data_IF_040980434393
#
_entry.id   IF_040980434393
#
_cell.length_a   1.000
_cell.length_b   1.000
_cell.length_c   1.000
_cell.angle_alpha   90.00
_cell.angle_beta   90.00
_cell.angle_gamma   90.00
#
_symmetry.space_group_name_H-M   'P 1'
#
loop_
_entity.id
_entity.type
_entity.pdbx_description
1 polymer ?
#
# COMPACT_ATOMS: atom_id res chain seq x y z
N UNK A 1 29.32 -13.38 -37.45
CA UNK A 1 28.97 -12.07 -36.55
C UNK A 1 27.24 -12.37 -36.10
N UNK A 2 26.84 -12.14 -35.18
CA UNK A 2 25.86 -12.04 -34.37
C UNK A 2 26.11 -10.91 -34.46
N UNK A 3 24.98 -9.75 -34.62
CA UNK A 3 24.67 -8.16 -34.46
C UNK A 3 24.01 -8.84 -32.86
N UNK A 4 23.96 -8.67 -31.83
CA UNK A 4 23.37 -8.67 -30.83
C UNK A 4 23.24 -7.31 -30.58
N UNK A 5 22.34 -6.90 -31.11
CA UNK A 5 21.63 -5.45 -31.03
C UNK A 5 21.58 -4.78 -29.44
N UNK A 6 21.87 -3.70 -28.96
CA UNK A 6 22.10 -3.53 -27.63
C UNK A 6 21.13 -3.55 -27.11
N UNK A 7 19.87 -3.19 -27.89
CA UNK A 7 18.33 -3.10 -27.39
C UNK A 7 18.26 -4.33 -27.41
N UNK A 8 18.34 -5.34 -27.74
CA UNK A 8 17.46 -7.13 -26.94
C UNK A 8 18.69 -7.35 -25.57
N UNK A 9 19.58 -6.61 -25.01
CA UNK A 9 20.35 -6.61 -23.71
C UNK A 9 19.47 -5.75 -22.69
N UNK A 10 19.21 -4.69 -23.50
CA UNK A 10 18.65 -3.30 -22.87
C UNK A 10 17.12 -4.19 -22.10
N UNK A 11 16.37 -5.06 -23.40
CA UNK A 11 15.30 -5.37 -23.12
C UNK A 11 15.37 -5.91 -21.84
N UNK A 12 16.20 -7.16 -22.08
CA UNK A 12 16.71 -8.06 -21.28
C UNK A 12 16.69 -7.92 -19.84
N UNK A 13 17.41 -6.58 -19.51
CA UNK A 13 18.23 -6.03 -18.53
C UNK A 13 16.81 -4.98 -17.66
N UNK A 14 15.49 -4.64 -18.33
CA UNK A 14 14.37 -3.75 -18.25
C UNK A 14 13.20 -4.80 -17.79
N UNK A 15 13.26 -5.90 -19.14
CA UNK A 15 11.83 -7.00 -18.29
C UNK A 15 11.50 -7.19 -16.97
N UNK A 16 12.57 -7.84 -16.45
CA UNK A 16 12.50 -8.35 -15.00
C UNK A 16 12.12 -7.24 -14.04
N UNK A 17 12.76 -5.87 -13.96
CA UNK A 17 12.43 -4.66 -13.28
C UNK A 17 10.55 -4.65 -13.86
N UNK A 18 10.34 -4.27 -15.03
CA UNK A 18 8.93 -4.18 -15.18
C UNK A 18 7.96 -5.02 -15.12
N UNK A 19 8.58 -6.38 -15.06
CA UNK A 19 7.51 -7.26 -14.38
C UNK A 19 7.30 -7.34 -12.76
N UNK A 20 8.84 -7.34 -12.16
CA UNK A 20 8.51 -6.77 -10.96
C UNK A 20 7.73 -5.99 -9.98
N UNK A 21 7.78 -4.56 -10.93
CA UNK A 21 6.87 -3.37 -10.91
C UNK A 21 5.68 -3.87 -11.53
N UNK A 22 5.74 -4.79 -12.28
CA UNK A 22 3.73 -5.14 -12.61
C UNK A 22 3.15 -5.74 -11.56
N UNK A 23 4.50 -6.90 -11.11
CA UNK A 23 3.33 -7.88 -10.11
C UNK A 23 3.18 -7.15 -8.52
N UNK A 24 4.29 -6.31 -8.41
CA UNK A 24 4.07 -5.41 -7.10
C UNK A 24 3.01 -4.72 -7.24
N UNK A 25 2.55 -4.16 -7.73
CA UNK A 25 1.56 -2.53 -8.50
C UNK A 25 0.01 -3.25 -8.43
N UNK A 26 -0.09 -4.43 -9.49
CA UNK A 26 -1.24 -5.31 -10.06
C UNK A 26 -1.51 -6.48 -9.03
N UNK A 27 -0.49 -6.92 -8.28
CA UNK A 27 -1.04 -8.27 -7.37
C UNK A 27 -2.43 -7.56 -6.35
N UNK A 28 -3.20 -8.43 -6.69
CA UNK A 28 -4.71 -8.04 -5.85
C UNK A 28 -4.16 -7.88 -4.50
N UNK A 29 -5.34 -6.78 -3.63
CA UNK A 29 -5.34 -6.68 -2.08
C UNK A 29 -6.05 -7.39 -1.99
N UNK A 30 -6.66 -8.72 -2.10
CA UNK A 30 -7.95 -9.23 -1.84
C UNK A 30 -8.54 -8.90 -0.61
N UNK A 31 -9.06 -8.27 -0.14
CA UNK A 31 -10.13 -7.81 1.04
C UNK A 31 -10.78 -9.31 1.62
N UNK A 32 -10.21 -9.45 2.47
CA UNK A 32 -10.40 -11.32 3.35
C UNK A 32 -12.35 -10.92 3.41
N UNK A 33 -12.85 -11.25 2.20
CA UNK A 33 -14.30 -11.36 2.13
C UNK A 33 -14.36 -12.84 2.72
N UNK A 34 -13.50 -13.12 3.83
CA UNK A 34 -13.94 -14.46 4.72
C UNK A 34 -14.52 -14.23 6.12
N UNK A 35 -16.03 -14.65 6.00
CA UNK A 35 -16.81 -14.88 7.19
C UNK A 35 -15.71 -14.42 8.28
N UNK A 36 -17.08 -13.60 9.47
CA UNK A 36 -15.51 -13.29 10.63
C UNK A 36 -15.40 -14.55 11.30
N UNK A 37 -15.93 -15.43 11.43
CA UNK A 37 -15.99 -17.37 11.65
C UNK A 37 -14.69 -18.03 11.35
N UNK A 38 -14.37 -17.84 9.72
CA UNK A 38 -13.11 -18.65 9.19
C UNK A 38 -12.38 -17.44 9.23
N UNK A 39 -12.21 -15.66 9.49
CA UNK A 39 -10.78 -15.21 10.03
C UNK A 39 -10.59 -15.19 11.15
N UNK A 40 -11.37 -15.63 12.46
CA UNK A 40 -11.21 -15.93 14.15
C UNK A 40 -10.41 -17.31 14.02
N UNK A 41 -10.89 -18.29 13.20
CA UNK A 41 -10.07 -19.88 13.20
C UNK A 41 -8.94 -19.66 12.29
N UNK A 42 -8.87 -19.06 11.58
CA UNK A 42 -7.29 -18.88 11.14
C UNK A 42 -6.21 -18.08 11.87
N UNK A 43 -6.77 -17.06 12.25
CA UNK A 43 -5.75 -16.31 12.96
C UNK A 43 -5.50 -17.07 14.47
N UNK A 44 -6.28 -17.58 14.92
CA UNK A 44 -6.58 -19.11 16.49
C UNK A 44 -5.33 -19.99 15.73
N UNK A 45 -5.69 -21.07 14.78
CA UNK A 45 -4.69 -21.58 14.37
C UNK A 45 -3.36 -21.16 14.38
N UNK A 46 -3.11 -20.04 13.93
CA UNK A 46 -1.41 -19.26 13.70
C UNK A 46 -1.05 -19.21 14.71
N UNK A 47 -1.65 -18.66 15.66
CA UNK A 47 -1.22 -17.82 17.01
C UNK A 47 -0.90 -19.93 17.68
N UNK A 48 -2.04 -20.49 17.65
CA UNK A 48 -1.63 -21.76 18.72
C UNK A 48 -0.38 -22.42 18.10
N UNK A 49 0.08 -22.01 16.77
CA UNK A 49 1.25 -22.71 15.93
C UNK A 49 2.46 -21.91 16.09
N UNK A 50 2.16 -21.10 17.31
CA UNK A 50 3.50 -20.03 17.57
C UNK A 50 3.94 -19.02 16.93
N UNK A 51 3.28 -18.92 15.56
CA UNK A 51 3.68 -18.25 14.77
C UNK A 51 2.61 -16.64 15.19
N UNK A 52 3.79 -15.41 14.47
CA UNK A 52 2.85 -14.17 14.72
C UNK A 52 1.41 -13.78 13.77
N UNK A 53 1.30 -12.64 14.59
CA UNK A 53 -0.41 -12.22 13.75
C UNK A 53 -0.02 -11.09 14.00
N UNK A 54 0.04 -10.31 12.78
CA UNK A 54 0.69 -8.71 13.02
C UNK A 54 -1.37 -8.37 13.01
N UNK A 55 -1.66 -7.00 13.84
CA UNK A 55 -2.78 -6.84 13.61
C UNK A 55 -2.71 -4.94 13.64
N UNK A 56 -3.09 -4.11 12.81
CA UNK A 56 -3.03 -2.39 12.78
C UNK A 56 -3.99 -1.92 13.63
N UNK A 57 -3.92 -1.15 14.65
CA UNK A 57 -4.86 -0.57 15.69
C UNK A 57 -5.07 0.89 15.36
N UNK A 58 -6.07 1.32 14.95
CA UNK A 58 -6.37 3.00 14.59
C UNK A 58 -6.74 3.79 16.06
N UNK A 59 -5.46 4.47 16.40
CA UNK A 59 -5.63 5.21 17.32
C UNK A 59 -6.49 6.60 17.74
N UNK A 60 -6.46 6.82 16.05
CA UNK A 60 -6.92 8.33 15.79
C UNK A 60 -8.74 8.34 16.22
N UNK A 61 -9.47 7.57 16.11
CA UNK A 61 -10.39 7.63 17.67
C UNK A 61 -10.69 8.49 18.74
N UNK A 62 -9.62 8.01 19.20
CA UNK A 62 -9.14 7.92 21.07
C UNK A 62 -8.18 9.22 21.43
N UNK A 63 -7.36 9.44 20.31
CA UNK A 63 -6.49 10.31 20.66
C UNK A 63 -7.25 11.98 20.21
N UNK A 64 -8.19 12.47 19.55
CA UNK A 64 -9.04 13.21 19.14
C UNK A 64 -10.24 13.43 19.95
N UNK A 65 -10.55 12.71 21.37
CA UNK A 65 -11.23 13.30 22.37
C UNK A 65 -10.65 13.41 23.57
N UNK A 66 -8.90 13.34 23.54
CA UNK A 66 -8.49 14.36 24.52
C UNK A 66 -7.95 15.70 24.57
N UNK A 67 -8.61 16.62 25.34
CA UNK A 67 -8.20 18.06 25.24
C UNK A 67 -6.78 18.41 25.19
N UNK A 68 -5.81 17.90 25.32
CA UNK A 68 -4.25 18.04 25.54
C UNK A 68 -3.75 17.24 24.68
N UNK A 69 -4.58 16.72 23.53
CA UNK A 69 -3.81 16.55 21.82
C UNK A 69 -2.09 16.65 21.78
N UNK A 70 -1.42 15.96 22.36
CA UNK A 70 -0.56 15.74 22.08
C UNK A 70 -0.11 14.82 20.34
N UNK A 71 -0.17 15.54 19.95
CA UNK A 71 -0.06 15.34 18.33
C UNK A 71 1.77 14.80 18.09
N UNK A 72 1.57 13.69 18.30
CA UNK A 72 3.09 13.12 17.60
C UNK A 72 2.52 13.04 16.64
N UNK A 73 3.17 14.02 15.35
CA UNK A 73 2.73 13.72 13.97
C UNK A 73 2.94 12.95 13.00
N UNK A 74 3.69 11.83 13.38
CA UNK A 74 4.79 10.23 13.11
C UNK A 74 3.85 9.52 13.18
N UNK A 75 2.74 8.86 13.65
CA UNK A 75 2.55 7.82 14.64
C UNK A 75 0.89 8.08 14.73
N UNK A 76 -0.02 7.37 14.06
CA UNK A 76 -1.12 7.65 14.17
C UNK A 76 -1.88 6.59 14.64
N UNK A 77 -1.00 5.39 14.69
CA UNK A 77 -1.62 3.62 14.59
C UNK A 77 -0.60 3.21 15.01
N UNK A 78 -1.19 2.17 15.99
CA UNK A 78 -0.19 0.62 16.85
C UNK A 78 -0.21 -0.30 15.61
N UNK A 79 0.92 -1.01 15.40
CA UNK A 79 1.15 -2.42 14.58
C UNK A 79 1.76 -3.30 15.82
N UNK A 80 0.88 -3.79 16.08
CA UNK A 80 0.96 -5.19 17.68
C UNK A 80 1.16 -6.71 16.87
N UNK A 81 2.41 -6.85 17.42
CA UNK A 81 2.59 -8.44 16.45
C UNK A 81 2.08 -9.30 17.76
N UNK A 82 1.00 -10.34 17.42
CA UNK A 82 0.55 -11.29 18.56
C UNK A 82 0.97 -12.51 18.25
N UNK A 83 2.00 -13.03 19.17
CA UNK A 83 2.10 -14.60 19.36
C UNK A 83 2.30 -15.18 21.05
N UNK A 84 1.47 -16.25 20.55
CA UNK A 84 1.30 -17.05 21.50
C UNK A 84 2.18 -17.72 21.99
N UNK A 85 3.20 -17.89 23.21
CA UNK A 85 4.47 -19.08 23.44
C UNK A 85 3.76 -19.74 24.59
N UNK A 86 4.25 -21.32 24.29
CA UNK A 86 3.96 -22.15 25.62
C UNK A 86 5.71 -23.18 25.54
N UNK A 87 6.25 -22.65 26.70
CA UNK A 87 7.11 -23.32 26.93
C UNK A 87 7.42 -24.99 26.73
N UNK A 88 8.03 -25.61 26.17
CA UNK A 88 7.85 -26.81 25.11
C UNK A 88 8.01 -27.52 26.87
N UNK A 89 7.45 -28.42 27.06
CA UNK A 89 7.61 -29.24 28.37
C UNK A 89 8.80 -30.36 28.01
N UNK A 90 10.07 -29.72 28.90
CA UNK A 90 11.05 -30.34 29.51
C UNK A 90 10.41 -31.74 29.87
N UNK A 91 10.61 -32.81 29.53
CA UNK A 91 9.96 -34.38 29.67
C UNK A 91 9.88 -34.26 31.15
N UNK A 92 9.52 -33.96 32.36
CA UNK A 92 9.58 -33.88 33.68
C UNK A 92 8.60 -33.35 34.33
N UNK A 93 7.97 -32.01 33.95
CA UNK A 93 6.46 -31.41 34.56
C UNK A 93 5.63 -30.84 33.97
N UNK A 94 4.56 -31.59 33.96
CA UNK A 94 3.57 -31.57 33.37
C UNK A 94 2.33 -30.84 33.87
N UNK A 95 3.07 -30.02 35.47
CA UNK A 95 2.03 -29.18 36.53
C UNK A 95 2.09 -27.71 35.79
N UNK A 96 3.62 -27.19 35.35
CA UNK A 96 3.66 -25.87 35.07
C UNK A 96 3.45 -25.22 33.55
N UNK A 97 2.72 -25.50 32.76
CA UNK A 97 2.92 -24.54 31.46
C UNK A 97 1.86 -23.17 31.53
N UNK A 98 3.11 -21.98 31.60
CA UNK A 98 2.94 -21.42 31.55
C UNK A 98 2.41 -20.55 30.31
N UNK A 99 1.89 -19.70 29.76
CA UNK A 99 1.48 -19.10 28.51
C UNK A 99 1.60 -18.04 28.51
N UNK A 100 2.37 -17.17 27.58
CA UNK A 100 2.76 -16.16 27.47
C UNK A 100 2.57 -15.37 26.16
N UNK A 101 1.87 -14.51 26.26
CA UNK A 101 1.43 -13.60 24.85
C UNK A 101 2.29 -12.18 25.05
N UNK A 102 3.26 -12.53 23.65
CA UNK A 102 4.08 -11.51 22.97
C UNK A 102 3.47 -10.45 22.55
N UNK A 103 3.25 -9.08 22.88
CA UNK A 103 3.01 -8.27 22.59
C UNK A 103 4.22 -7.25 21.56
N UNK A 104 5.52 -7.42 22.01
CA UNK A 104 7.01 -6.82 21.97
C UNK A 104 7.72 -7.70 22.28
N UNK A 105 8.86 -8.10 21.72
CA UNK A 105 10.18 -8.45 21.77
C UNK A 105 10.33 -8.85 23.24
N UNK A 106 10.05 -7.40 23.95
CA UNK A 106 10.87 -7.66 25.74
C UNK A 106 9.77 -8.10 26.86
N UNK A 107 8.81 -8.12 26.34
CA UNK A 107 7.91 -8.58 27.55
C UNK A 107 6.59 -9.00 27.22
N UNK A 108 7.00 -10.50 27.44
CA UNK A 108 5.77 -11.55 27.68
C UNK A 108 5.00 -10.99 28.61
N UNK A 109 3.19 -10.93 27.91
CA UNK A 109 2.74 -10.69 29.30
C UNK A 109 2.36 -12.55 29.47
N UNK A 110 2.33 -12.53 30.79
CA UNK A 110 2.28 -14.15 31.56
C UNK A 110 0.81 -14.20 31.83
N UNK A 111 -0.23 -14.84 30.97
CA UNK A 111 -1.61 -15.16 30.98
C UNK A 111 -1.76 -16.01 31.99
N UNK A 112 -1.00 -17.23 32.19
CA UNK A 112 -1.39 -18.01 33.42
C UNK A 112 -1.26 -17.54 34.84
N UNK A 113 -0.40 -16.45 34.69
CA UNK A 113 -0.04 -15.82 36.02
C UNK A 113 -1.18 -14.54 36.49
N UNK A 114 -1.53 -14.02 35.73
CA UNK A 114 -2.56 -13.36 35.42
C UNK A 114 -3.75 -13.86 35.96
N UNK A 115 -3.84 -15.08 35.06
CA UNK A 115 -5.15 -15.48 35.61
C UNK A 115 -5.46 -16.53 37.32
N UNK A 116 -4.24 -16.75 37.58
CA UNK A 116 -3.93 -17.13 39.53
C UNK A 116 -3.99 -15.93 39.90
N UNK A 117 -3.56 -14.88 39.72
CA UNK A 117 -3.38 -13.70 40.39
C UNK A 117 -4.95 -12.75 40.65
N UNK A 118 -6.01 -13.15 39.74
CA UNK A 118 -7.66 -13.01 39.42
C UNK A 118 -8.22 -13.55 40.09
N UNK A 119 -7.82 -15.16 40.29
CA UNK A 119 -8.73 -15.80 41.06
C UNK A 119 -8.30 -16.05 42.40
N UNK A 120 -6.82 -16.01 42.94
CA UNK A 120 -6.59 -15.33 44.34
C UNK A 120 -7.43 -13.80 44.86
N UNK A 121 -7.49 -13.30 44.00
CA UNK A 121 -8.36 -11.50 44.13
C UNK A 121 -9.43 -11.95 44.40
N UNK A 122 -9.88 -13.05 43.58
CA UNK A 122 -11.55 -13.19 43.82
C UNK A 122 -11.73 -14.51 45.36
N UNK A 123 -10.95 -15.16 44.95
CA UNK A 123 -11.26 -16.03 46.29
C UNK A 123 -10.76 -15.72 47.87
N UNK A 124 -9.57 -13.82 47.93
CA UNK A 124 -9.72 -13.25 49.13
C UNK A 124 -10.93 -12.58 49.68
N UNK A 125 -12.09 -12.35 48.18
CA UNK A 125 -13.50 -11.43 48.67
C UNK A 125 -14.47 -12.27 49.62
N UNK A 126 -14.71 -11.57 50.07
CA UNK A 126 -15.77 -11.81 50.97
C UNK A 126 -17.11 -12.36 50.60
N UNK A 127 -17.21 -12.66 49.23
CA UNK A 127 -18.68 -12.59 48.30
C UNK A 127 -18.33 -13.77 47.99
N UNK A 128 -18.18 -14.80 48.56
CA UNK A 128 -17.52 -16.62 47.38
C UNK A 128 -18.31 -16.87 46.44
N UNK A 129 -19.54 -15.98 45.34
CA UNK A 129 -20.26 -16.12 44.69
C UNK A 129 -20.66 -15.64 43.13
N UNK A 130 -19.44 -14.51 43.20
CA UNK A 130 -19.98 -13.12 42.50
C UNK A 130 -18.08 -12.81 41.92
N UNK A 131 -17.81 -13.26 40.29
CA UNK A 131 -16.61 -12.88 39.93
C UNK A 131 -16.83 -11.31 39.71
N UNK A 132 -15.94 -10.66 40.50
CA UNK A 132 -15.64 -9.18 40.32
C UNK A 132 -14.04 -8.84 39.37
N UNK A 133 -14.02 -8.08 38.11
CA UNK A 133 -13.37 -7.63 37.00
C UNK A 133 -12.08 -7.63 37.52
N UNK A 134 -11.04 -7.90 37.12
CA UNK A 134 -9.90 -7.75 38.03
C UNK A 134 -8.72 -6.96 36.72
N UNK A 135 -7.46 -6.73 37.16
CA UNK A 135 -7.81 -5.18 36.36
C UNK A 135 -6.02 -5.48 36.81
N UNK A 136 -5.01 -6.07 35.72
CA UNK A 136 -3.72 -5.91 36.05
C UNK A 136 -3.18 -4.37 36.33
N UNK A 137 -2.11 -4.45 36.86
CA UNK A 137 -1.10 -2.62 36.42
C UNK A 137 -0.80 -2.58 35.37
N UNK A 138 -0.93 -1.26 34.93
CA UNK A 138 -0.46 -0.79 33.90
C UNK A 138 0.93 -1.19 32.89
N UNK A 139 1.12 -1.88 31.68
CA UNK A 139 2.78 -2.67 31.43
C UNK A 139 2.44 -1.77 30.51
N UNK A 140 4.26 -1.34 30.26
CA UNK A 140 4.19 -0.29 28.73
C UNK A 140 4.65 -1.18 28.10
N UNK A 141 4.01 -1.20 26.69
CA UNK A 141 5.02 -1.95 25.03
C UNK A 141 5.26 -1.00 24.56
N UNK A 142 6.13 -1.56 23.73
CA UNK A 142 6.41 -0.51 22.72
C UNK A 142 6.40 -1.70 20.74
N UNK A 143 4.98 -1.32 20.63
CA UNK A 143 4.75 -2.08 19.39
C UNK A 143 5.53 -0.46 18.43
N UNK A 144 5.30 -1.41 17.32
CA UNK A 144 5.40 -0.78 16.15
C UNK A 144 4.49 0.11 15.27
N UNK A 145 4.90 1.54 14.84
CA UNK A 145 3.88 2.30 14.78
C UNK A 145 3.80 2.75 13.25
N UNK A 146 2.77 3.26 12.68
CA UNK A 146 2.61 3.72 11.65
C UNK A 146 1.56 4.76 10.87
N UNK A 147 1.33 5.60 9.90
CA UNK A 147 0.34 6.81 9.66
C UNK A 147 0.22 6.49 7.95
N UNK A 148 -0.49 7.25 7.57
CA UNK A 148 -0.90 7.59 6.53
C UNK A 148 -0.18 8.79 5.75
N UNK A 149 0.61 9.50 6.64
CA UNK A 149 1.08 10.78 5.98
C UNK A 149 2.66 10.95 5.11
N UNK A 150 2.87 9.36 4.99
CA UNK A 150 4.27 9.90 4.10
C UNK A 150 3.79 8.98 3.02
N UNK A 151 5.17 8.75 2.03
CA UNK A 151 4.61 8.95 0.68
C UNK A 151 4.66 8.04 -0.24
N UNK A 152 3.81 6.02 0.55
CA UNK A 152 3.94 5.13 -0.25
C UNK A 152 2.77 4.96 -0.08
N UNK A 153 1.33 5.65 0.21
CA UNK A 153 0.23 5.51 -0.24
C UNK A 153 -0.18 5.11 -1.28
N UNK A 154 -0.33 4.40 -2.06
CA UNK A 154 -0.85 3.31 -3.26
C UNK A 154 -2.23 3.64 -2.79
N UNK A 155 -3.06 4.33 -3.75
CA UNK A 155 -5.01 4.11 -3.32
C UNK A 155 -5.96 2.33 -3.03
N UNK A 156 -4.98 1.79 -3.62
CA UNK A 156 -5.10 0.40 -3.51
C UNK A 156 -4.47 -0.30 -2.59
N UNK A 157 -3.71 -0.08 -1.83
CA UNK A 157 -3.51 -0.77 -0.99
C UNK A 157 -4.17 -0.70 0.50
N UNK A 158 -4.34 -1.72 0.82
CA UNK A 158 -5.21 -2.02 2.42
C UNK A 158 -4.46 -0.84 3.52
N UNK A 159 -5.49 -0.68 4.01
CA UNK A 159 -4.91 0.94 4.87
C UNK A 159 -3.53 0.18 5.76
N UNK A 160 -3.90 -1.28 6.54
CA UNK A 160 -3.25 -1.59 7.26
C UNK A 160 -1.89 -2.12 6.29
N UNK A 161 -1.86 -2.38 5.18
CA UNK A 161 -0.40 -3.01 4.31
C UNK A 161 0.52 -1.44 4.30
N UNK A 162 -0.25 -0.30 4.05
CA UNK A 162 0.08 0.92 3.66
C UNK A 162 1.22 1.28 5.30
N UNK A 163 0.40 1.39 6.00
CA UNK A 163 0.75 1.70 7.70
C UNK A 163 2.20 1.03 8.05
N UNK A 164 1.69 -0.89 7.47
CA UNK A 164 3.09 -1.76 7.88
C UNK A 164 4.54 -1.10 6.40
N UNK A 165 3.90 -0.88 5.63
CA UNK A 165 5.30 -0.35 4.79
C UNK A 165 5.70 0.38 5.18
N UNK A 166 5.08 1.73 5.76
CA UNK A 166 5.58 2.64 6.22
C UNK A 166 6.37 2.66 7.71
N UNK A 167 5.98 1.75 8.73
CA UNK A 167 7.23 1.20 9.48
C UNK A 167 8.16 0.54 9.09
N UNK A 168 8.07 -0.48 8.01
CA UNK A 168 9.28 -0.50 7.60
C UNK A 168 10.13 0.03 6.88
N UNK A 169 9.97 1.21 6.37
CA UNK A 169 11.02 1.96 6.05
C UNK A 169 11.37 3.21 6.94
N UNK A 170 10.65 3.51 8.16
CA UNK A 170 11.00 4.36 9.02
C UNK A 170 11.25 3.80 10.57
N UNK A 171 10.99 2.42 10.42
CA UNK A 171 10.90 1.63 11.70
C UNK A 171 10.62 2.28 13.53
N UNK A 172 9.03 2.87 13.00
CA UNK A 172 8.88 3.77 13.98
C UNK A 172 8.24 3.07 15.20
N UNK A 173 8.45 3.14 16.40
CA UNK A 173 8.06 2.78 17.59
C UNK A 173 7.68 3.58 18.52
N UNK A 174 6.15 3.38 19.41
CA UNK A 174 6.05 4.14 20.29
C UNK A 174 5.49 3.14 21.79
N UNK A 175 6.16 4.06 22.61
CA UNK A 175 5.50 3.55 23.94
C UNK A 175 4.50 3.66 24.42
N UNK A 176 3.51 2.32 24.62
CA UNK A 176 2.07 2.29 24.60
C UNK A 176 1.79 1.92 25.74
N UNK A 177 1.35 2.46 27.20
CA UNK A 177 0.81 1.35 28.19
C UNK A 177 -0.28 0.41 27.80
N UNK A 178 -0.31 -0.70 28.38
CA UNK A 178 -1.55 -1.19 28.54
C UNK A 178 -2.02 -1.65 29.36
N UNK A 179 -3.44 -2.63 29.59
CA UNK A 179 -4.32 -3.17 30.66
C UNK A 179 -4.36 -4.35 30.39
N UNK A 180 -4.22 -5.37 31.30
CA UNK A 180 -4.81 -6.45 31.15
C UNK A 180 -5.75 -6.76 31.71
N UNK A 181 -6.98 -7.25 31.28
CA UNK A 181 -8.12 -7.31 32.23
C UNK A 181 -8.83 -8.24 32.48
N UNK A 182 -9.40 -8.87 33.58
CA UNK A 182 -9.63 -10.40 33.30
C UNK A 182 -11.22 -10.20 34.03
N UNK A 183 -12.32 -10.20 32.87
CA UNK A 183 -13.52 -9.42 33.44
C UNK A 183 -14.55 -10.71 34.10
N UNK A 184 -14.00 -12.05 33.52
CA UNK A 184 -14.75 -13.48 33.60
C UNK A 184 -13.63 -14.30 34.03
N UNK A 185 -13.96 -15.52 35.05
CA UNK A 185 -12.92 -16.48 35.25
C UNK A 185 -12.35 -16.82 34.42
N UNK A 186 -12.92 -17.18 32.96
CA UNK A 186 -12.08 -18.02 31.70
C UNK A 186 -12.02 -16.88 30.49
N UNK A 187 -12.25 -15.51 30.58
CA UNK A 187 -12.06 -14.75 29.66
C UNK A 187 -10.73 -13.63 30.47
N UNK A 188 -9.97 -13.33 29.45
CA UNK A 188 -8.94 -12.25 28.95
C UNK A 188 -9.02 -10.58 28.15
N UNK A 189 -8.78 -10.09 28.56
CA UNK A 189 -8.98 -8.93 27.64
C UNK A 189 -7.61 -7.85 27.53
N UNK A 190 -6.93 -7.66 26.49
CA UNK A 190 -5.55 -6.76 26.69
C UNK A 190 -6.58 -5.18 26.10
N UNK A 191 -6.59 -4.35 26.90
CA UNK A 191 -7.22 -2.92 26.34
C UNK A 191 -5.73 -2.03 26.61
N UNK A 192 -5.95 -0.97 25.79
CA UNK A 192 -5.20 0.61 25.36
C UNK A 192 -5.46 1.10 27.67
N UNK A 193 -4.55 1.54 28.07
CA UNK A 193 -4.65 2.01 29.52
C UNK A 193 -5.08 3.53 29.46
N UNK A 194 -5.08 4.01 28.39
CA UNK A 194 -5.55 5.37 28.53
C UNK A 194 -7.30 5.91 28.80
N UNK A 195 -7.61 4.33 28.08
CA UNK A 195 -9.45 4.59 28.31
C UNK A 195 -9.83 4.32 29.50
N UNK A 196 -8.71 3.15 30.26
CA UNK A 196 -9.15 2.22 31.08
C UNK A 196 -9.01 3.48 32.90
N UNK A 197 -8.21 4.28 32.41
CA UNK A 197 -8.60 5.48 33.23
C UNK A 197 -9.26 6.24 33.05
N UNK A 198 -9.07 6.55 31.83
CA UNK A 198 -10.60 7.57 31.94
C UNK A 198 -12.10 7.20 32.55
N UNK A 199 -11.99 5.93 32.42
CA UNK A 199 -13.54 5.27 32.79
C UNK A 199 -13.42 4.60 34.69
N UNK A 200 -12.08 4.51 35.03
CA UNK A 200 -11.97 5.14 36.00
C UNK A 200 -12.17 6.10 37.26
N UNK A 201 -11.70 7.49 36.66
CA UNK A 201 -11.80 8.66 36.59
C UNK A 201 -13.83 9.10 36.96
N UNK A 202 -14.51 8.36 35.46
CA UNK A 202 -15.77 9.03 35.37
C UNK A 202 -16.45 7.92 36.55
N UNK A 203 -15.76 6.64 36.69
CA UNK A 203 -16.65 5.90 37.75
C UNK A 203 -16.40 6.68 39.38
N UNK A 204 -15.18 7.18 39.43
CA UNK A 204 -14.87 7.65 40.68
C UNK A 204 -16.23 9.02 41.08
N UNK A 205 -16.28 9.83 39.46
CA UNK A 205 -17.30 10.86 39.94
C UNK A 205 -18.33 10.90 39.97
N UNK A 206 -18.93 9.55 39.49
CA UNK A 206 -20.48 8.94 39.85
C UNK A 206 -20.25 8.23 41.27
N UNK A 207 -19.35 8.36 42.11
CA UNK A 207 -19.55 7.61 43.38
C UNK A 207 -19.48 8.24 45.00
N UNK A 208 -20.11 9.46 44.04
CA UNK A 208 -19.62 10.94 45.09
C UNK A 208 -20.39 10.26 46.40
N UNK A 209 -20.57 9.39 47.12
CA UNK A 209 -20.66 9.15 48.53
C UNK A 209 -19.35 9.02 49.30
N UNK A 210 -18.96 10.00 49.93
CA UNK A 210 -18.09 10.09 51.03
C UNK A 210 -16.85 9.01 51.45
N UNK A 211 -16.43 8.54 50.58
CA UNK A 211 -14.89 7.95 50.53
C UNK A 211 -13.59 8.29 50.02
N UNK A 212 -13.18 8.98 50.63
CA UNK A 212 -11.99 9.74 49.91
C UNK A 212 -10.58 8.51 49.58
N UNK A 213 -10.84 7.25 49.96
CA UNK A 213 -10.04 6.04 49.68
C UNK A 213 -10.86 4.92 49.26
N UNK A 214 -11.63 5.16 48.28
CA UNK A 214 -12.10 3.80 47.56
C UNK A 214 -10.95 2.91 46.82
N UNK A 215 -10.93 1.67 47.02
CA UNK A 215 -9.91 1.11 46.47
C UNK A 215 -10.57 0.86 45.05
N UNK A 216 -9.60 1.35 44.00
CA UNK A 216 -9.90 0.69 42.51
C UNK A 216 -10.98 -0.48 42.30
N UNK A 217 -10.23 -1.18 43.39
CA UNK A 217 -11.28 -2.58 43.37
C UNK A 217 -12.31 -3.12 43.78
N UNK A 218 -12.80 -1.73 43.76
CA UNK A 218 -14.63 -1.78 44.74
C UNK A 218 -14.97 -1.12 43.00
N UNK A 219 -14.75 -0.29 42.53
CA UNK A 219 -15.51 0.24 41.20
C UNK A 219 -15.28 -0.48 40.30
N UNK A 220 -14.42 -1.89 40.06
CA UNK A 220 -14.07 -2.41 38.87
C UNK A 220 -15.33 -3.00 38.25
N UNK A 221 -16.55 -3.64 38.60
CA UNK A 221 -17.63 -3.56 37.92
C UNK A 221 -18.24 -2.23 36.78
N UNK A 222 -18.38 -1.33 37.83
CA UNK A 222 -18.57 -0.13 36.98
C UNK A 222 -17.79 0.42 36.18
N UNK A 223 -16.72 0.48 36.37
CA UNK A 223 -15.45 0.71 35.47
C UNK A 223 -15.39 -0.33 33.79
N UNK A 224 -15.90 -1.70 34.04
CA UNK A 224 -15.82 -2.78 33.13
C UNK A 224 -17.00 -2.56 32.11
N UNK A 225 -18.12 -1.99 32.90
CA UNK A 225 -19.63 -1.75 32.66
C UNK A 225 -19.51 0.05 31.70
N UNK A 226 -18.56 0.55 31.83
CA UNK A 226 -18.21 1.71 31.13
C UNK A 226 -17.66 1.06 29.64
N UNK A 227 -16.55 0.63 30.29
CA UNK A 227 -15.58 -0.07 29.07
C UNK A 227 -16.13 -0.90 27.75
N UNK A 228 -17.26 -1.76 28.24
CA UNK A 228 -17.98 -2.31 27.34
C UNK A 228 -18.89 -1.53 26.72
N UNK A 229 -19.04 -0.22 26.67
CA UNK A 229 -20.18 1.11 26.33
C UNK A 229 -19.33 1.02 24.84
N UNK A 230 -20.28 0.68 23.48
CA UNK A 230 -19.68 1.73 22.57
C UNK A 230 -18.80 3.24 22.65
N UNK A 231 -18.86 3.57 23.50
CA UNK A 231 -17.42 4.93 23.60
C UNK A 231 -16.34 4.11 24.00
N UNK A 232 -15.39 3.12 24.42
CA UNK A 232 -14.53 2.65 24.85
C UNK A 232 -13.95 1.44 24.06
N UNK A 233 -14.96 1.06 23.52
CA UNK A 233 -14.31 -0.38 22.66
C UNK A 233 -14.37 -0.09 21.35
N UNK A 234 -13.57 1.09 21.09
CA UNK A 234 -12.28 0.86 20.29
C UNK A 234 -10.94 0.80 20.90
N UNK A 235 -10.99 0.78 22.24
CA UNK A 235 -9.89 0.62 22.96
C UNK A 235 -9.61 -0.74 23.08
N UNK A 236 -10.41 -1.20 23.19
CA UNK A 236 -9.88 -3.39 23.24
C UNK A 236 -8.96 -3.66 21.69
N UNK A 237 -8.01 -4.43 22.49
CA UNK A 237 -6.95 -4.76 21.40
C UNK A 237 -7.11 -6.30 20.96
N UNK A 238 -7.56 -7.25 22.10
CA UNK A 238 -7.71 -8.47 21.74
C UNK A 238 -8.71 -9.00 22.82
N UNK A 239 -9.17 -10.09 22.81
CA UNK A 239 -10.09 -10.93 23.63
C UNK A 239 -10.02 -12.58 23.58
N UNK A 240 -9.69 -12.74 24.15
CA UNK A 240 -8.95 -14.37 24.26
C UNK A 240 -10.20 -15.06 25.79
N UNK A 241 -10.23 -16.73 25.50
CA UNK A 241 -11.22 -17.42 26.29
C UNK A 241 -10.68 -18.28 26.30
N UNK A 242 -10.80 -19.40 27.59
CA UNK A 242 -10.13 -20.43 28.21
C UNK A 242 -11.24 -21.35 28.13
N UNK A 243 -10.90 -22.77 27.79
CA UNK A 243 -12.38 -23.65 27.39
C UNK A 243 -12.54 -24.26 28.62
N UNK A 244 -11.16 -24.27 29.63
CA UNK A 244 -11.29 -25.59 30.75
C UNK A 244 -10.57 -24.33 31.99
N UNK A 245 -11.01 -23.87 32.92
CA UNK A 245 -10.29 -23.23 33.86
C UNK A 245 -9.18 -24.37 35.06
N UNK A 246 -9.41 -25.51 34.83
CA UNK A 246 -8.72 -26.46 35.22
C UNK A 246 -7.22 -26.70 34.94
N UNK A 247 -7.54 -26.57 33.14
CA UNK A 247 -6.36 -26.62 32.03
C UNK A 247 -6.19 -25.45 31.67
N UNK A 248 -5.47 -24.24 32.41
CA UNK A 248 -4.63 -23.16 31.23
C UNK A 248 -3.77 -23.94 30.55
N UNK A 249 -3.86 -24.76 29.41
CA UNK A 249 -3.27 -25.35 28.54
C UNK A 249 -3.60 -24.99 27.00
N UNK A 250 -4.44 -24.03 27.10
CA UNK A 250 -5.56 -24.01 26.04
C UNK A 250 -5.75 -22.41 25.71
N UNK A 251 -5.59 -21.62 24.87
CA UNK A 251 -6.15 -20.57 25.18
C UNK A 251 -7.25 -20.46 23.34
N UNK A 252 -8.18 -20.44 23.39
CA UNK A 252 -8.96 -19.82 22.51
C UNK A 252 -9.08 -18.27 22.01
N UNK A 253 -8.80 -18.18 20.72
CA UNK A 253 -8.72 -16.45 20.57
C UNK A 253 -10.62 -16.53 20.16
N UNK A 254 -10.81 -15.33 20.98
CA UNK A 254 -12.15 -14.80 20.67
C UNK A 254 -12.33 -13.90 19.59
N UNK A 255 -11.83 -13.25 20.05
CA UNK A 255 -11.33 -11.73 18.87
C UNK A 255 -10.13 -10.98 18.96
N UNK A 256 -9.51 -10.47 17.56
CA UNK A 256 -8.26 -9.50 17.83
C UNK A 256 -8.75 -8.08 16.86
N UNK A 257 -9.44 -6.95 17.74
CA UNK A 257 -9.57 -5.73 16.94
C UNK A 257 -8.35 -5.39 16.07
N UNK A 258 -8.77 -4.34 14.91
CA UNK A 258 -7.49 -3.90 14.24
C UNK A 258 -7.64 -4.60 13.01
N UNK A 259 -7.25 -3.92 11.90
CA UNK A 259 -6.99 -4.55 10.35
C UNK A 259 -6.15 -5.38 10.20
N UNK A 260 -6.16 -6.28 9.69
CA UNK A 260 -5.48 -7.35 9.34
C UNK A 260 -4.69 -6.83 8.07
N UNK A 261 -3.18 -7.46 7.86
CA UNK A 261 -2.62 -6.87 6.79
C UNK A 261 -3.00 -8.13 5.54
N UNK A 262 -3.13 -7.93 4.35
CA UNK A 262 -3.40 -8.64 3.12
C UNK A 262 -2.57 -9.84 3.26
N UNK A 263 -3.06 -10.78 2.49
CA UNK A 263 -2.36 -12.07 2.61
C UNK A 263 -0.82 -11.80 1.69
N UNK A 264 -1.36 -10.74 0.91
CA UNK A 264 0.20 -10.52 -0.41
C UNK A 264 1.02 -9.57 0.25
N UNK A 265 0.66 -9.02 1.08
CA UNK A 265 1.62 -8.15 1.81
C UNK A 265 2.98 -8.75 2.34
N UNK A 266 3.36 -10.57 2.44
CA UNK A 266 4.60 -10.46 2.52
C UNK A 266 5.58 -10.64 1.42
N UNK A 267 5.07 -10.81 0.51
CA UNK A 267 5.68 -10.65 -1.23
C UNK A 267 5.58 -9.56 -1.22
N UNK A 268 5.06 -8.60 -1.32
CA UNK A 268 4.60 -7.02 -1.38
C UNK A 268 6.32 -6.85 -0.90
N UNK A 269 5.98 -6.40 0.49
CA UNK A 269 7.58 -6.49 1.05
C UNK A 269 8.84 -6.87 0.87
N UNK A 270 8.87 -8.30 0.23
CA UNK A 270 10.40 -8.46 -0.18
C UNK A 270 10.65 -8.24 -1.30
N UNK A 271 9.25 -7.69 -2.39
CA UNK A 271 9.70 -7.09 -3.71
C UNK A 271 10.12 -5.57 -3.55
N UNK A 272 9.50 -5.00 -2.17
CA UNK A 272 9.90 -3.98 -2.13
C UNK A 272 11.41 -3.65 -1.74
N UNK A 273 11.85 -4.84 -1.04
CA UNK A 273 13.62 -4.81 -0.78
C UNK A 273 14.39 -4.66 -2.30
N UNK A 274 14.03 -5.28 -3.19
CA UNK A 274 14.64 -5.31 -4.50
C UNK A 274 14.57 -4.07 -5.06
N UNK A 275 13.42 -3.72 -5.27
CA UNK A 275 12.75 -2.42 -6.47
C UNK A 275 12.79 -0.79 -5.49
N UNK A 276 12.86 -1.11 -4.25
CA UNK A 276 13.17 0.55 -3.53
C UNK A 276 14.79 0.82 -3.88
N UNK A 277 15.72 0.46 -3.77
CA UNK A 277 16.74 0.76 -4.40
C UNK A 277 16.98 1.46 -5.91
N UNK A 278 15.88 0.53 -6.87
CA UNK A 278 15.81 1.23 -7.90
C UNK A 278 15.12 1.79 -8.34
N UNK A 279 14.22 2.28 -7.29
CA UNK A 279 13.28 3.60 -7.58
C UNK A 279 13.68 4.94 -6.95
N UNK A 280 14.65 4.42 -6.02
CA UNK A 280 15.49 6.06 -5.70
C UNK A 280 16.26 6.19 -6.19
N UNK A 281 17.27 5.13 -6.92
CA UNK A 281 18.12 5.64 -8.45
C UNK A 281 17.07 6.47 -9.29
N UNK A 282 15.84 5.57 -9.74
CA UNK A 282 14.92 6.23 -10.48
C UNK A 282 14.68 7.55 -10.60
N UNK A 283 14.20 7.73 -9.54
CA UNK A 283 13.37 9.04 -8.55
C UNK A 283 15.07 10.17 -8.24
N UNK A 284 16.34 9.97 -8.24
CA UNK A 284 17.25 10.63 -7.91
C UNK A 284 18.03 11.31 -9.80
N UNK A 285 17.54 10.16 -10.56
CA UNK A 285 18.31 10.02 -11.67
C UNK A 285 16.73 11.18 -12.42
N UNK A 286 15.57 10.76 -11.84
CA UNK A 286 14.74 11.98 -12.45
C UNK A 286 14.67 13.11 -12.10
N UNK A 287 15.01 13.59 -10.88
CA UNK A 287 15.20 14.30 -10.05
C UNK A 287 16.15 15.42 -10.81
N UNK A 288 17.53 14.78 -11.42
CA UNK A 288 18.76 14.99 -11.55
C UNK A 288 18.85 15.43 -12.97
N UNK A 289 18.36 15.12 -13.73
CA UNK A 289 17.85 14.79 -15.38
C UNK A 289 16.28 15.66 -15.82
N UNK A 290 15.42 15.97 -14.79
CA UNK A 290 14.55 16.66 -15.11
C UNK A 290 14.28 18.34 -15.43
N UNK A 291 15.48 18.67 -14.49
CA UNK A 291 15.64 20.72 -14.77
C UNK A 291 16.08 20.85 -16.08
N UNK A 292 17.30 19.70 -16.05
CA UNK A 292 17.82 19.68 -17.75
C UNK A 292 17.26 19.63 -19.14
N UNK A 293 16.62 18.39 -18.29
CA UNK A 293 15.44 18.01 -19.84
C UNK A 293 14.00 19.18 -19.54
N UNK A 294 13.61 19.90 -18.66
CA UNK A 294 12.80 20.91 -18.65
C UNK A 294 14.02 22.12 -19.62
N UNK A 295 14.89 22.27 -19.17
CA UNK A 295 15.73 23.38 -20.02
C UNK A 295 15.82 23.15 -21.50
N UNK A 296 16.19 21.85 -21.96
CA UNK A 296 16.29 21.50 -23.20
C UNK A 296 14.63 21.69 -23.69
N UNK A 297 13.69 21.40 -23.65
CA UNK A 297 12.35 21.41 -23.79
C UNK A 297 12.07 22.45 -23.97
N UNK A 298 11.93 23.77 -23.05
CA UNK A 298 12.19 25.01 -22.81
C UNK A 298 13.04 25.52 -23.94
N UNK A 299 14.00 25.84 -24.21
CA UNK A 299 15.28 26.15 -24.97
C UNK A 299 14.69 25.67 -26.89
N UNK A 300 14.00 24.44 -26.90
CA UNK A 300 13.73 24.16 -27.62
C UNK A 300 12.06 24.78 -28.40
N UNK A 301 11.23 25.02 -27.89
CA UNK A 301 10.04 25.70 -27.38
C UNK A 301 10.17 27.46 -27.58
N UNK A 302 11.19 28.16 -27.17
CA UNK A 302 11.40 28.74 -27.52
C UNK A 302 12.20 29.30 -28.87
N UNK A 303 12.55 28.59 -29.06
CA UNK A 303 13.62 28.36 -30.82
C UNK A 303 11.96 28.25 -31.83
N UNK A 304 11.07 27.35 -31.41
CA UNK A 304 10.37 26.62 -32.32
C UNK A 304 9.56 28.49 -32.65
N UNK A 305 8.76 28.69 -31.10
CA UNK A 305 8.09 30.33 -31.10
C UNK A 305 9.15 31.32 -31.92
N UNK A 306 10.02 31.54 -31.44
CA UNK A 306 10.93 32.40 -32.82
C UNK A 306 10.81 32.09 -33.55
N UNK A 307 11.64 31.09 -34.74
CA UNK A 307 10.80 30.34 -35.55
C UNK A 307 9.45 31.14 -36.61
N UNK A 308 8.40 30.32 -35.90
CA UNK A 308 7.02 30.52 -36.21
C UNK A 308 6.89 31.70 -36.19
N UNK A 309 7.10 33.08 -35.13
CA UNK A 309 6.86 34.44 -35.16
C UNK A 309 8.31 34.93 -36.60
N UNK A 310 9.87 34.51 -36.32
CA UNK A 310 10.14 35.06 -37.80
C UNK A 310 9.41 34.71 -39.42
N UNK A 311 8.76 33.60 -39.30
CA UNK A 311 8.51 33.08 -40.97
C UNK A 311 7.23 33.57 -40.59
N UNK A 312 6.63 34.19 -39.47
CA UNK A 312 4.61 35.12 -39.70
C UNK A 312 5.50 36.42 -40.34
N UNK A 313 6.27 37.24 -39.78
CA UNK A 313 6.92 38.40 -39.76
C UNK A 313 7.25 38.38 -41.45
N UNK A 314 8.40 37.34 -41.84
CA UNK A 314 8.82 37.07 -43.58
C UNK A 314 7.58 36.97 -43.93
N UNK A 315 6.71 36.34 -43.96
CA UNK A 315 5.20 36.03 -45.47
C UNK A 315 4.10 37.32 -45.07
N UNK A 316 4.26 38.30 -45.88
CA UNK A 316 3.11 39.22 -45.73
C UNK A 316 2.32 39.72 -44.64
N UNK A 317 2.33 40.38 -43.25
CA UNK A 317 1.56 40.41 -42.49
C UNK A 317 -0.40 40.26 -42.48
N UNK A 318 -0.90 39.81 -43.92
CA UNK A 318 -2.36 39.93 -43.78
C UNK A 318 -3.14 38.56 -43.43
N UNK A 319 -2.19 37.87 -42.88
CA UNK A 319 -3.10 36.58 -41.83
C UNK A 319 -3.20 37.28 -40.50
N UNK A 320 -4.13 36.99 -39.53
CA UNK A 320 -3.41 36.97 -38.06
C UNK A 320 -2.43 36.12 -37.71
N UNK A 321 -1.96 36.37 -36.40
CA UNK A 321 -0.68 35.63 -35.82
C UNK A 321 -1.03 33.94 -35.74
N UNK A 322 -2.74 34.51 -34.80
CA UNK A 322 -2.99 32.98 -34.46
C UNK A 322 -3.51 32.01 -35.10
N UNK A 323 -4.19 32.58 -36.48
CA UNK A 323 -4.26 31.27 -37.32
C UNK A 323 -3.30 30.74 -37.81
N UNK A 324 -2.10 31.75 -37.99
CA UNK A 324 -0.94 30.99 -38.75
C UNK A 324 -0.33 29.92 -38.00
N UNK A 325 -0.19 30.43 -36.59
CA UNK A 325 0.66 29.75 -35.57
C UNK A 325 -0.33 28.03 -35.14
N UNK A 326 -1.69 28.33 -35.11
CA UNK A 326 -2.50 27.18 -35.01
C UNK A 326 -2.80 26.06 -36.41
N UNK A 327 -2.23 26.56 -37.95
CA UNK A 327 -2.13 26.06 -39.13
C UNK A 327 -0.45 25.80 -39.14
N UNK A 328 0.39 26.35 -38.28
CA UNK A 328 1.85 25.61 -38.41
C UNK A 328 1.85 24.43 -37.33
N UNK A 329 1.40 24.91 -36.53
CA UNK A 329 1.09 23.87 -35.18
C UNK A 329 0.76 22.34 -35.62
N UNK A 330 -0.96 22.58 -35.98
CA UNK A 330 -1.49 21.56 -36.68
C UNK A 330 -0.63 20.78 -37.99
N UNK A 331 0.10 21.51 -39.09
CA UNK A 331 0.91 20.30 -40.01
C UNK A 331 2.09 19.98 -39.11
N UNK A 332 2.81 20.26 -38.23
CA UNK A 332 4.00 20.05 -37.85
C UNK A 332 3.56 18.30 -37.15
N UNK A 333 2.45 18.97 -36.31
CA UNK A 333 2.13 17.24 -35.38
C UNK A 333 0.99 16.71 -36.26
N UNK A 334 0.27 16.93 -37.25
CA UNK A 334 -0.34 16.01 -38.27
C UNK A 334 -0.18 15.58 -39.89
N UNK A 335 1.09 16.30 -40.24
CA UNK A 335 1.30 16.38 -41.76
C UNK A 335 2.69 15.81 -41.69
N UNK A 336 3.38 15.73 -40.70
CA UNK A 336 4.98 14.92 -40.88
C UNK A 336 4.77 13.51 -40.76
N UNK A 337 3.23 12.89 -40.90
CA UNK A 337 3.04 11.38 -41.04
C UNK A 337 2.41 11.51 -42.53
N UNK A 338 1.87 12.72 -42.98
CA UNK A 338 1.08 12.21 -44.25
C UNK A 338 2.36 12.58 -45.56
N UNK A 339 3.34 13.04 -45.88
CA UNK A 339 3.88 13.07 -46.37
C UNK A 339 4.79 11.97 -46.47
N UNK A 340 5.89 11.55 -45.66
CA UNK A 340 5.94 9.84 -45.04
C UNK A 340 5.62 9.03 -46.07
N UNK A 341 4.27 9.18 -46.17
CA UNK A 341 3.29 8.17 -46.88
C UNK A 341 3.48 8.21 -48.52
N UNK A 342 3.63 9.32 -48.88
CA UNK A 342 3.47 9.27 -50.06
C UNK A 342 4.86 9.29 -50.77
N UNK A 343 6.33 9.74 -49.95
CA UNK A 343 7.32 8.71 -51.04
C UNK A 343 7.69 7.47 -51.17
N UNK A 344 7.12 6.93 -50.54
CA UNK A 344 6.13 5.21 -50.43
C UNK A 344 5.54 4.53 -52.05
N UNK A 345 5.24 5.40 -52.69
CA UNK A 345 5.14 4.68 -54.03
C UNK A 345 6.26 3.80 -54.53
N UNK A 346 6.29 2.66 -54.77
CA UNK A 346 7.48 1.68 -55.11
C UNK A 346 6.61 2.07 -56.87
N UNK A 347 7.59 2.96 -58.08
CA UNK A 347 7.53 2.33 -59.30
C UNK A 347 8.04 1.12 -59.81
N UNK A 348 6.85 0.69 -60.46
CA UNK A 348 7.10 -0.78 -61.43
C UNK A 348 8.35 -0.10 -62.93
N UNK A 349 9.39 -0.70 -62.31
CA UNK A 349 10.32 -0.88 -63.67
C UNK A 349 10.36 -1.47 -64.77
N UNK A 350 9.73 -0.82 -65.86
CA UNK A 350 9.91 -1.70 -67.11
C UNK A 350 11.28 -1.19 -68.15
N UNK A 351 11.75 -2.24 -69.14
CA UNK A 351 12.96 -2.00 -70.46
C UNK A 351 12.67 -0.62 -70.70
N UNK A 352 11.63 0.01 -70.73
CA UNK A 352 11.92 1.64 -71.32
C UNK A 352 12.20 2.23 -70.47
N UNK A 353 11.38 2.46 -69.02
CA UNK A 353 11.72 3.32 -67.87
C UNK A 353 10.17 3.01 -67.03
N UNK A 354 9.86 3.52 -65.74
CA UNK A 354 8.90 3.61 -65.11
C UNK A 354 7.46 3.28 -65.63
N UNK A 355 6.74 1.76 -65.27
CA UNK A 355 5.39 2.19 -66.22
C UNK A 355 3.98 2.11 -65.21
N UNK A 356 4.45 2.02 -64.01
CA UNK A 356 3.05 2.74 -63.26
C UNK A 356 3.53 2.88 -61.65
N UNK A 357 2.86 3.68 -60.84
CA UNK A 357 2.81 4.23 -59.74
C UNK A 357 2.33 3.09 -58.89
N UNK A 358 3.00 1.57 -57.76
CA UNK A 358 1.89 1.46 -57.16
C UNK A 358 1.57 1.72 -55.81
N UNK A 359 0.12 1.62 -55.58
CA UNK A 359 -0.25 1.97 -54.33
C UNK A 359 -0.02 0.67 -53.18
N UNK A 360 1.00 0.64 -52.26
CA UNK A 360 1.68 -0.73 -51.24
C UNK A 360 0.04 -0.54 -50.77
N UNK A 361 -0.87 -0.16 -50.27
CA UNK A 361 -2.25 -0.40 -49.79
C UNK A 361 -3.26 -1.73 -50.74
N UNK A 362 -3.30 -1.16 -51.83
CA UNK A 362 -3.84 -2.34 -52.67
C UNK A 362 -2.99 -3.25 -53.84
N UNK A 363 -2.59 -4.04 -53.36
CA UNK A 363 -1.45 -5.09 -54.18
C UNK A 363 -2.01 -5.48 -55.84
N UNK A 364 -3.28 -4.66 -56.20
CA UNK A 364 -3.90 -4.66 -57.15
C UNK A 364 -3.31 -3.94 -57.68
N UNK A 365 -2.37 -3.97 -58.88
CA UNK A 365 -1.87 -2.68 -60.09
C UNK A 365 -3.63 -2.54 -60.78
N UNK A 366 -3.62 -1.15 -60.58
CA UNK A 366 -4.93 -0.58 -61.79
C UNK A 366 -4.81 -0.73 -62.67
N UNK A 367 -4.66 -1.95 -63.86
CA UNK A 367 -4.26 -2.39 -65.15
C UNK A 367 -6.00 -2.09 -65.60
N UNK A 368 -6.14 -0.80 -65.90
CA UNK A 368 -7.45 -1.15 -66.45
C UNK A 368 -7.57 -1.85 -67.84
N UNK A 369 -8.22 -2.94 -67.43
CA UNK A 369 -8.39 -4.11 -68.52
C UNK A 369 -9.12 -3.84 -69.87
N UNK A 370 -9.61 -2.51 -70.23
CA UNK A 370 -9.96 -2.13 -71.04
C UNK A 370 -8.74 -1.94 -72.17
N UNK A 371 -7.56 -1.78 -71.85
CA UNK A 371 -6.22 -0.88 -72.51
C UNK A 371 -5.84 -2.05 -73.56
N UNK A 372 -6.52 -3.16 -73.55
CA UNK A 372 -5.74 -4.12 -74.75
C UNK A 372 -5.39 -3.66 -75.99
N UNK A 373 -3.98 -3.48 -76.18
CA UNK A 373 -3.86 -3.37 -77.93
C UNK A 373 -3.69 -1.87 -77.84
N UNK A 374 -2.92 -1.09 -77.07
CA UNK A 374 -2.72 0.17 -77.52
C UNK A 374 -1.24 0.52 -77.24
N UNK A 375 -0.37 0.74 -77.58
CA UNK A 375 1.34 1.05 -77.72
C UNK A 375 1.03 2.78 -77.12
N UNK A 376 0.85 2.69 -75.48
CA UNK A 376 1.04 3.84 -74.93
C UNK A 376 2.14 4.51 -75.17
N UNK A 377 2.46 5.73 -75.80
CA UNK A 377 3.46 6.53 -75.75
C UNK A 377 4.09 6.98 -74.72
N UNK A 378 5.49 6.99 -74.73
CA UNK A 378 6.13 7.31 -73.35
C UNK A 378 5.96 8.77 -72.38
N UNK A 379 5.67 8.81 -71.79
CA UNK A 379 5.18 10.40 -71.45
C UNK A 379 6.20 11.59 -71.42
N UNK A 380 7.51 11.21 -71.34
CA UNK A 380 8.91 11.33 -71.49
C UNK A 380 9.81 11.44 -72.66
N UNK A 381 9.93 11.20 -73.91
CA UNK A 381 11.25 11.31 -74.97
C UNK A 381 11.22 13.07 -75.45
N UNK A 382 11.61 13.60 -74.57
CA UNK A 382 12.10 15.08 -75.68
C UNK A 382 13.45 14.38 -76.61
N UNK A 383 12.58 13.78 -78.28
CA UNK A 383 13.41 14.02 -78.93
C UNK A 383 14.18 15.61 -79.20
N UNK A 384 15.67 15.33 -79.50
CA UNK A 384 16.33 16.82 -79.45
C UNK A 384 16.55 17.64 -80.86
N UNK A 385 16.07 18.18 -80.73
CA UNK A 385 15.86 19.41 -81.88
C UNK A 385 17.35 19.21 -82.38
N UNK A 386 17.58 18.37 -83.82
CA UNK A 386 18.67 18.62 -84.95
C UNK A 386 18.67 20.22 -85.32
N UNK A 387 20.15 20.72 -85.32
CA UNK A 387 20.20 21.62 -85.91
C UNK A 387 20.04 21.43 -87.56
N UNK A 388 19.16 22.69 -88.13
CA UNK A 388 19.60 22.86 -89.39
C UNK A 388 20.04 24.59 -89.63
N UNK A 389 21.19 24.28 -90.79
CA UNK A 389 22.20 25.23 -91.26
C UNK A 389 21.12 26.55 -91.53
#
# INVERSE_FOLDING_TARGET
>A
MVRRTSCRILRILAMPWIVMFGLWYLMPSPETDMSEMARIHRLEKTLRTGNEVTAVHEMGSLERRRPNGISVSDCSDLIIPWRLSSPVPAASSVTNRSLFLHLDENHPINITQTFINARQFNDNKTQPHEWVPWFEDSQEIAPYCGSLDHMINMPWFHAADAKLFQNAMHNFQRTSPIVVVVPKPDVIEVWEDAPVQDAILIAKHHSEGDSQKEDVYALSPEVHSLLTRNMFQSALLARFQIPSSEDMTELVLDDIYGELPSATYPIRAALLVILAPVFSIGWFLLEWLLPKFIKIVLALAIWHLAFVVLSWALKERQTPFWVYFREHWMKFWLCYKRDRKESKKGYVWGPAGPIAAINRRNWRPAVDEESRIGLQKPHSVRLGRSRKR
#
